data_IF_534119410410
#
_entry.id   IF_534119410410
#
_cell.length_a   1.000
_cell.length_b   1.000
_cell.length_c   1.000
_cell.angle_alpha   90.00
_cell.angle_beta   90.00
_cell.angle_gamma   90.00
#
_symmetry.space_group_name_H-M   'P 1'
#
loop_
_entity.id
_entity.type
_entity.pdbx_description
1 polymer ?
#
# COMPACT_ATOMS: atom_id res chain seq x y z
N UNK A 1 -1.83 32.57 5.35
CA UNK A 1 -0.27 32.50 5.65
C UNK A 1 -0.66 30.69 6.23
N UNK A 2 -1.24 30.64 7.46
CA UNK A 2 -0.84 29.04 8.00
C UNK A 2 -0.44 28.41 7.17
N UNK A 3 -1.01 27.76 5.84
CA UNK A 3 -0.83 26.49 5.53
C UNK A 3 0.59 26.03 5.35
N UNK A 4 1.22 27.15 4.76
CA UNK A 4 2.34 26.75 4.14
C UNK A 4 3.37 26.36 4.94
N UNK A 5 3.83 27.02 6.73
CA UNK A 5 4.63 26.83 7.30
C UNK A 5 4.10 24.75 7.86
N UNK A 6 3.29 24.90 8.02
CA UNK A 6 2.40 23.51 8.79
C UNK A 6 2.80 22.44 7.82
N UNK A 7 2.58 22.87 6.26
CA UNK A 7 3.40 21.79 4.93
C UNK A 7 4.98 21.67 5.10
N UNK A 8 5.81 23.02 5.40
CA UNK A 8 6.85 22.87 5.45
C UNK A 8 7.74 21.92 6.75
N UNK A 9 6.93 21.86 8.09
CA UNK A 9 6.95 20.99 9.15
C UNK A 9 6.52 19.52 8.80
N UNK A 10 5.52 19.53 8.07
CA UNK A 10 5.04 18.13 7.63
C UNK A 10 6.36 17.30 6.98
N UNK A 11 6.89 18.08 5.73
CA UNK A 11 7.61 17.29 4.94
C UNK A 11 9.10 17.12 5.81
N UNK A 12 9.31 17.69 6.96
CA UNK A 12 10.71 18.00 7.76
C UNK A 12 10.12 16.62 8.51
N UNK A 13 9.13 16.65 8.98
CA UNK A 13 8.91 15.32 9.26
C UNK A 13 8.60 13.83 8.56
N UNK A 14 7.98 13.78 7.34
CA UNK A 14 7.86 12.66 6.56
C UNK A 14 9.56 12.42 6.09
N UNK A 15 10.74 13.39 5.66
CA UNK A 15 11.77 13.62 5.87
C UNK A 15 12.86 12.53 7.01
N UNK A 16 12.53 12.84 7.92
CA UNK A 16 12.78 12.19 9.50
C UNK A 16 12.36 11.24 9.21
N UNK A 17 11.34 10.75 9.04
CA UNK A 17 10.36 9.19 9.18
C UNK A 17 11.17 8.58 7.96
N UNK A 18 11.61 9.51 7.08
CA UNK A 18 12.25 8.28 5.53
C UNK A 18 13.99 7.71 6.48
N UNK A 19 14.36 8.89 6.96
CA UNK A 19 15.65 8.58 7.25
C UNK A 19 15.83 7.55 8.05
N UNK A 20 14.63 7.27 9.39
CA UNK A 20 14.66 6.32 10.45
C UNK A 20 14.43 5.63 9.48
N UNK A 21 13.33 5.04 8.74
CA UNK A 21 13.06 3.55 8.36
C UNK A 21 14.30 3.28 7.34
N UNK A 22 14.85 4.06 6.66
CA UNK A 22 15.80 3.72 6.17
C UNK A 22 17.26 3.22 6.57
N UNK A 23 17.28 3.86 7.59
CA UNK A 23 18.35 3.79 8.99
C UNK A 23 18.07 2.21 9.32
N UNK A 24 17.11 1.87 10.10
CA UNK A 24 16.23 0.67 10.64
C UNK A 24 16.44 -0.63 9.41
N UNK A 25 16.31 -0.34 8.00
CA UNK A 25 16.62 -1.11 7.54
C UNK A 25 17.41 -1.32 6.40
N UNK A 26 18.35 -0.71 6.41
CA UNK A 26 20.08 -0.92 6.73
C UNK A 26 20.61 -1.60 7.39
N UNK A 27 20.30 -1.51 8.81
CA UNK A 27 20.36 -1.89 9.79
C UNK A 27 20.10 -3.59 10.42
N UNK A 28 19.18 -3.96 9.39
CA UNK A 28 17.98 -5.49 9.61
C UNK A 28 18.88 -6.14 8.83
N UNK A 29 19.54 -6.36 8.41
CA UNK A 29 20.61 -6.94 7.15
C UNK A 29 20.92 -8.07 7.98
N UNK A 30 19.79 -8.98 8.33
CA UNK A 30 20.38 -10.55 8.98
C UNK A 30 18.90 -11.62 8.88
N UNK A 31 19.65 -12.21 8.05
CA UNK A 31 19.10 -13.94 8.09
C UNK A 31 17.82 -14.23 7.36
N UNK A 32 18.22 -15.06 6.72
CA UNK A 32 17.59 -16.26 5.98
C UNK A 32 16.97 -15.90 4.61
N UNK A 33 17.18 -17.61 3.36
CA UNK A 33 16.69 -17.18 2.34
C UNK A 33 15.62 -17.42 1.43
N UNK A 34 14.49 -17.28 2.70
CA UNK A 34 13.19 -16.72 2.39
C UNK A 34 12.81 -15.26 2.62
N UNK A 35 13.51 -14.61 2.78
CA UNK A 35 13.85 -13.10 3.53
C UNK A 35 14.28 -12.16 2.20
N UNK A 36 15.22 -12.99 1.53
CA UNK A 36 16.14 -12.50 0.12
C UNK A 36 14.96 -11.84 -1.00
N UNK A 37 13.79 -12.16 -0.98
CA UNK A 37 12.86 -11.70 -1.84
C UNK A 37 11.97 -10.43 -1.43
N UNK A 38 11.87 -10.77 0.04
CA UNK A 38 11.06 -9.89 1.10
C UNK A 38 11.44 -8.12 0.95
N UNK A 39 12.98 -8.07 1.17
CA UNK A 39 13.89 -6.76 1.51
C UNK A 39 13.42 -6.07 0.42
N UNK A 40 14.16 -6.49 -1.09
CA UNK A 40 13.90 -5.41 -2.05
C UNK A 40 12.61 -4.83 -2.78
N UNK A 41 11.52 -5.66 -2.03
CA UNK A 41 10.18 -5.38 -2.63
C UNK A 41 9.40 -4.52 -1.42
N UNK A 42 10.33 -4.22 -0.10
CA UNK A 42 9.41 -3.51 1.00
C UNK A 42 10.68 -2.18 0.30
N UNK A 43 11.64 -2.13 -0.01
CA UNK A 43 12.61 -1.06 -0.28
C UNK A 43 12.30 -0.55 -1.50
N UNK A 44 11.33 -1.11 -2.88
CA UNK A 44 10.72 -0.41 -3.88
C UNK A 44 9.54 -0.15 -3.50
N UNK A 45 8.81 -0.42 -2.25
CA UNK A 45 7.61 0.36 -1.89
C UNK A 45 7.96 1.67 -1.19
N UNK A 46 8.82 1.67 -0.41
CA UNK A 46 9.36 2.79 0.45
C UNK A 46 9.83 3.58 -0.73
N UNK A 47 10.38 3.64 -1.51
CA UNK A 47 10.86 4.72 -2.71
C UNK A 47 9.93 5.09 -3.26
N UNK A 48 8.94 4.40 -3.75
CA UNK A 48 8.18 4.76 -4.44
C UNK A 48 6.75 5.76 -3.72
N UNK A 49 6.57 5.25 -2.58
CA UNK A 49 5.92 5.72 -1.60
C UNK A 49 6.45 7.24 -1.11
N UNK A 50 7.93 7.19 -1.37
CA UNK A 50 8.56 8.59 -1.10
C UNK A 50 8.88 9.50 -2.18
N UNK A 51 8.83 8.38 -3.32
CA UNK A 51 8.83 9.90 -4.34
C UNK A 51 7.44 10.34 -4.83
N UNK A 52 6.61 9.82 -4.35
CA UNK A 52 5.26 9.76 -4.48
C UNK A 52 5.19 11.15 -3.71
N UNK A 53 5.35 10.88 -2.09
CA UNK A 53 5.20 11.71 -0.98
C UNK A 53 5.43 13.21 -1.65
N UNK A 54 7.21 13.33 -2.16
CA UNK A 54 7.68 14.19 -3.05
C UNK A 54 7.09 15.23 -3.86
N UNK A 55 6.60 14.12 -4.85
CA UNK A 55 5.98 14.75 -5.86
C UNK A 55 4.51 15.61 -5.53
N UNK A 56 3.75 15.07 -4.46
CA UNK A 56 2.95 15.81 -3.91
C UNK A 56 2.91 16.76 -3.52
N UNK A 57 4.18 17.41 -2.61
CA UNK A 57 4.73 18.33 -1.73
C UNK A 57 5.07 19.27 -2.98
N UNK A 58 5.75 18.89 -4.50
CA UNK A 58 6.23 19.58 -4.76
C UNK A 58 5.25 20.74 -6.19
N UNK A 59 4.03 19.91 -6.20
CA UNK A 59 2.76 20.01 -6.57
C UNK A 59 2.11 20.84 -6.14
N UNK A 60 1.96 21.17 -4.74
CA UNK A 60 1.24 21.87 -3.52
C UNK A 60 2.08 22.94 -3.74
N UNK A 61 3.91 23.52 -3.56
CA UNK A 61 4.36 24.36 -3.88
C UNK A 61 4.27 25.16 -5.12
N UNK A 62 4.38 24.66 -6.06
CA UNK A 62 3.92 25.32 -7.46
C UNK A 62 2.80 25.52 -7.44
N UNK A 63 1.55 25.17 -6.84
CA UNK A 63 0.38 25.54 -7.11
C UNK A 63 0.31 27.20 -6.09
N UNK A 64 0.82 27.11 -4.96
CA UNK A 64 0.82 27.98 -4.07
C UNK A 64 1.68 29.48 -4.68
N UNK A 65 2.58 28.99 -5.06
CA UNK A 65 3.59 30.33 -5.65
C UNK A 65 2.92 31.18 -6.62
N UNK A 66 2.03 30.00 -7.75
CA UNK A 66 1.66 30.86 -8.65
C UNK A 66 0.06 31.85 -8.35
N UNK A 67 -0.18 31.70 -7.30
CA UNK A 67 -1.03 32.19 -6.92
C UNK A 67 -0.87 33.44 -6.42
N UNK A 68 0.25 34.15 -6.23
CA UNK A 68 0.73 35.62 -5.62
C UNK A 68 1.57 36.42 -6.32
N UNK A 69 1.23 35.73 -7.75
CA UNK A 69 2.44 36.68 -8.91
C UNK A 69 0.99 37.37 -9.38
N UNK A 70 1.30 38.98 -8.88
CA UNK A 70 0.63 40.02 -8.97
C UNK A 70 0.99 40.75 -10.68
N UNK A 71 1.35 39.62 -11.65
CA UNK A 71 1.54 39.98 -12.65
C UNK A 71 1.22 38.91 -14.23
N UNK A 72 0.56 38.83 -14.74
CA UNK A 72 -0.32 37.94 -15.70
C UNK A 72 0.27 38.04 -17.16
N UNK A 73 1.69 37.77 -17.60
CA UNK A 73 2.16 37.56 -18.74
C UNK A 73 1.08 36.15 -19.01
N UNK A 74 0.35 35.62 -19.91
CA UNK A 74 -0.37 35.16 -20.30
C UNK A 74 0.38 33.56 -21.03
N UNK A 75 1.09 34.07 -21.04
CA UNK A 75 2.29 32.97 -21.57
C UNK A 75 3.00 32.00 -20.06
N UNK A 76 3.35 32.93 -18.80
CA UNK A 76 3.52 31.99 -17.45
C UNK A 76 2.46 31.13 -17.05
N UNK A 77 0.85 32.01 -17.35
CA UNK A 77 -0.01 31.31 -16.74
C UNK A 77 -0.10 29.65 -17.23
N UNK A 78 0.19 30.02 -19.29
CA UNK A 78 -0.43 28.58 -19.60
C UNK A 78 0.91 27.80 -19.32
N UNK A 79 2.47 28.08 -19.02
CA UNK A 79 3.33 27.11 -18.58
C UNK A 79 3.61 26.53 -17.22
N UNK A 80 2.78 27.39 -16.06
CA UNK A 80 2.19 27.09 -14.98
C UNK A 80 1.05 25.87 -15.13
N UNK A 81 -0.15 25.93 -15.59
CA UNK A 81 -1.16 24.71 -15.98
C UNK A 81 -0.68 23.75 -16.74
N UNK A 82 0.49 24.17 -17.91
CA UNK A 82 0.62 23.09 -18.30
C UNK A 82 1.89 21.82 -17.15
N UNK A 83 2.60 22.38 -16.60
CA UNK A 83 3.52 22.09 -15.47
C UNK A 83 2.67 21.39 -14.18
N UNK A 84 1.91 22.01 -13.64
CA UNK A 84 0.98 21.61 -12.62
C UNK A 84 0.31 20.53 -12.99
N UNK A 85 -0.61 20.11 -14.25
CA UNK A 85 -1.01 19.46 -14.99
C UNK A 85 -0.38 18.00 -15.27
N UNK A 86 1.07 18.29 -15.75
CA UNK A 86 2.08 17.20 -16.01
C UNK A 86 2.36 16.38 -14.65
N UNK A 87 2.42 16.99 -13.52
CA UNK A 87 2.54 17.26 -12.21
C UNK A 87 1.54 16.09 -11.59
N UNK A 88 0.51 16.60 -11.44
CA UNK A 88 -1.24 15.71 -11.17
C UNK A 88 -0.92 14.57 -11.67
N UNK A 89 -0.68 14.19 -13.21
CA UNK A 89 -0.72 12.88 -14.30
C UNK A 89 0.06 12.15 -13.43
N UNK A 90 1.64 12.58 -13.09
CA UNK A 90 3.04 11.95 -13.16
C UNK A 90 2.38 11.29 -11.04
N UNK A 91 1.40 12.29 -10.36
CA UNK A 91 1.33 11.65 -9.16
C UNK A 91 0.45 10.66 -9.49
N UNK A 92 -0.63 10.68 -10.11
CA UNK A 92 -1.62 9.62 -10.00
C UNK A 92 -1.14 9.08 -10.90
N UNK A 93 -0.49 8.55 -11.75
CA UNK A 93 0.10 7.07 -12.21
C UNK A 93 0.80 6.50 -10.50
N UNK A 94 2.15 7.44 -10.34
CA UNK A 94 2.73 7.12 -8.94
C UNK A 94 1.99 6.55 -7.77
N UNK A 95 0.55 7.10 -7.39
CA UNK A 95 -0.35 6.59 -6.35
C UNK A 95 -1.12 5.22 -6.90
N UNK A 96 -0.97 4.89 -8.02
CA UNK A 96 -1.95 3.30 -8.49
C UNK A 96 -0.74 2.52 -8.53
N UNK A 97 0.41 2.96 -9.32
CA UNK A 97 1.21 1.80 -9.01
C UNK A 97 1.84 1.80 -7.77
N UNK A 98 2.15 2.81 -6.87
CA UNK A 98 2.27 2.79 -5.46
C UNK A 98 1.51 1.25 -4.68
N UNK A 99 0.19 1.45 -4.92
CA UNK A 99 -0.80 0.97 -4.37
C UNK A 99 -0.84 -0.54 -4.82
N UNK A 100 -0.59 -0.69 -6.17
CA UNK A 100 -0.24 -1.96 -7.17
C UNK A 100 0.58 -2.28 -6.14
N UNK A 101 2.12 -2.10 -6.20
CA UNK A 101 3.05 -3.29 -5.77
C UNK A 101 2.41 -2.80 -4.12
N UNK A 102 1.83 -2.48 -3.21
CA UNK A 102 1.52 -3.12 -1.92
C UNK A 102 0.05 -3.53 -1.72
N UNK A 103 -0.32 -4.11 -3.11
CA UNK A 103 -1.60 -5.31 -2.74
C UNK A 103 -0.45 -6.32 -3.15
N UNK A 104 0.53 -6.21 -4.36
CA UNK A 104 0.93 -7.42 -4.77
C UNK A 104 1.92 -7.87 -2.81
N UNK A 105 2.39 -6.89 -2.58
CA UNK A 105 3.06 -7.77 -1.49
C UNK A 105 2.35 -8.12 -0.04
N UNK A 106 1.16 -8.00 -0.02
CA UNK A 106 -0.14 -8.36 0.87
C UNK A 106 -0.46 -9.60 0.05
N UNK A 107 -0.42 -9.64 -1.22
CA UNK A 107 -1.11 -10.62 -1.48
C UNK A 107 0.12 -12.28 -1.43
N UNK A 108 1.53 -11.45 -1.54
CA UNK A 108 2.73 -12.18 -1.72
C UNK A 108 2.84 -12.40 -0.20
N UNK A 109 2.67 -12.06 0.90
CA UNK A 109 2.01 -12.27 2.53
C UNK A 109 1.43 -13.20 2.61
N UNK A 110 0.45 -13.53 2.73
CA UNK A 110 -0.64 -13.74 2.36
C UNK A 110 -0.39 -15.28 1.67
N UNK A 111 0.14 -15.58 0.43
CA UNK A 111 0.52 -16.81 -0.28
C UNK A 111 1.49 -17.59 0.35
N UNK A 112 2.79 -17.05 0.91
CA UNK A 112 3.34 -17.50 2.23
C UNK A 112 2.86 -18.62 3.32
N UNK A 113 2.36 -17.12 3.67
CA UNK A 113 1.52 -17.44 5.12
C UNK A 113 0.28 -18.70 5.64
N UNK A 114 -0.38 -18.55 4.00
CA UNK A 114 -1.32 -19.74 3.80
C UNK A 114 -0.95 -21.07 3.19
N UNK A 115 0.52 -21.42 3.33
CA UNK A 115 0.73 -22.61 2.59
C UNK A 115 0.73 -22.82 1.03
N UNK A 116 0.61 -22.36 0.24
CA UNK A 116 0.42 -22.33 -0.68
C UNK A 116 -0.98 -22.81 -1.10
N UNK A 117 -2.52 -22.02 -0.64
CA UNK A 117 -3.46 -22.75 -0.61
C UNK A 117 -4.14 -21.47 -1.36
N UNK A 118 -3.70 -21.91 -2.83
CA UNK A 118 -4.07 -20.48 -4.23
C UNK A 118 -6.25 -20.05 -3.97
N UNK A 119 -6.65 -20.85 -3.72
CA UNK A 119 -8.16 -20.95 -3.93
C UNK A 119 -8.88 -19.68 -2.95
N UNK A 120 -8.12 -19.38 -1.31
CA UNK A 120 -8.59 -18.08 -0.88
C UNK A 120 -7.72 -17.12 -0.57
N UNK A 121 -6.78 -16.62 -1.98
CA UNK A 121 -5.80 -15.71 -1.79
C UNK A 121 -6.47 -15.31 -3.19
N UNK A 122 -6.89 -16.59 -3.99
CA UNK A 122 -7.36 -15.78 -5.29
C UNK A 122 -8.15 -14.33 -5.38
N UNK A 123 -9.80 -14.69 -4.73
CA UNK A 123 -10.47 -14.30 -4.93
C UNK A 123 -10.35 -12.61 -4.19
N UNK A 124 -9.34 -11.75 -2.84
CA UNK A 124 -9.35 -10.76 -3.08
C UNK A 124 -8.05 -10.57 -3.80
N UNK A 125 -7.25 -11.21 -4.29
CA UNK A 125 -6.26 -10.69 -5.48
C UNK A 125 -6.77 -10.61 -7.04
N UNK A 126 -7.99 -11.22 -7.31
CA UNK A 126 -8.27 -10.77 -8.98
C UNK A 126 -9.07 -9.20 -8.38
N UNK A 127 -10.13 -9.23 -7.31
CA UNK A 127 -10.38 -8.00 -6.96
C UNK A 127 -10.02 -6.41 -7.14
N UNK A 128 -8.58 -7.28 -6.49
CA UNK A 128 -7.05 -5.33 -6.60
C UNK A 128 -6.63 -5.81 -7.77
N UNK A 129 -6.83 -7.04 -8.62
CA UNK A 129 -6.35 -6.77 -10.26
C UNK A 129 -7.34 -5.79 -10.76
N UNK A 130 -8.37 -6.05 -10.51
CA UNK A 130 -9.40 -5.62 -11.13
C UNK A 130 -9.43 -3.87 -10.60
N UNK A 131 -9.65 -3.72 -9.40
CA UNK A 131 -9.52 -2.16 -9.09
C UNK A 131 -8.00 -1.75 -9.26
N UNK A 132 -6.46 -1.81 -9.81
CA UNK A 132 -5.97 -1.14 -10.35
C UNK A 132 -6.14 -1.29 -11.64
N UNK A 133 -6.77 -1.67 -12.51
CA UNK A 133 -7.30 -1.49 -13.90
C UNK A 133 -8.50 -0.50 -14.18
N UNK A 134 -9.18 -0.32 -13.10
CA UNK A 134 -9.79 0.85 -12.94
C UNK A 134 -8.84 1.71 -12.47
N UNK A 135 -8.14 1.79 -11.77
CA UNK A 135 -6.72 2.92 -11.49
C UNK A 135 -6.03 3.94 -12.74
N UNK A 136 -5.73 2.47 -13.37
CA UNK A 136 -5.33 2.85 -15.02
C UNK A 136 -5.80 3.28 -15.82
N UNK A 137 -7.24 2.80 -16.24
CA UNK A 137 -8.12 3.52 -16.98
C UNK A 137 -8.48 4.69 -16.28
N UNK A 138 -8.35 5.17 -15.09
CA UNK A 138 -8.94 6.42 -14.54
C UNK A 138 -7.78 7.30 -15.08
N UNK A 139 -6.34 6.92 -15.09
CA UNK A 139 -5.19 7.95 -15.59
C UNK A 139 -5.27 8.19 -16.89
N UNK A 140 -5.68 7.36 -17.43
CA UNK A 140 -6.08 6.97 -19.06
C UNK A 140 -7.05 8.37 -19.43
N UNK A 141 -8.07 8.00 -18.82
CA UNK A 141 -9.05 9.43 -18.79
C UNK A 141 -8.72 10.39 -18.42
N UNK A 142 -7.91 10.80 -17.35
CA UNK A 142 -7.80 12.12 -17.31
C UNK A 142 -6.66 12.80 -18.12
N UNK A 143 -5.71 11.91 -18.88
CA UNK A 143 -4.75 12.38 -19.74
C UNK A 143 -5.82 12.99 -21.06
N UNK A 144 -6.89 11.85 -21.57
CA UNK A 144 -7.44 12.31 -22.64
C UNK A 144 -8.81 13.42 -22.21
N UNK A 145 -9.24 13.93 -21.25
CA UNK A 145 -9.36 15.46 -20.40
C UNK A 145 -8.87 16.11 -20.49
N UNK A 146 -7.02 16.46 -19.97
CA UNK A 146 -6.58 17.50 -20.60
C UNK A 146 -6.08 17.34 -21.63
N UNK A 147 -6.02 17.04 -22.57
CA UNK A 147 -5.62 16.84 -23.83
C UNK A 147 -7.53 17.46 -24.51
N UNK A 148 -8.16 17.21 -24.27
CA UNK A 148 -9.70 17.66 -24.97
C UNK A 148 -9.38 19.10 -24.49
N UNK A 149 -9.25 19.34 -23.16
CA UNK A 149 -8.85 21.09 -22.47
C UNK A 149 -8.11 22.05 -23.30
N UNK A 150 -7.24 20.96 -24.06
CA UNK A 150 -6.06 22.18 -25.09
C UNK A 150 -6.51 22.32 -26.04
N UNK A 151 -7.20 21.50 -26.87
CA UNK A 151 -7.55 21.63 -27.81
C UNK A 151 -8.89 22.16 -27.97
N UNK A 152 -8.80 23.58 -28.24
CA UNK A 152 -10.07 24.24 -28.07
C UNK A 152 -11.35 24.22 -29.62
N UNK A 153 -12.33 23.61 -28.98
CA UNK A 153 -13.04 23.59 -29.32
C UNK A 153 -14.69 23.71 -29.00
N UNK A 154 -15.14 24.61 -28.26
CA UNK A 154 -16.37 25.00 -27.78
C UNK A 154 -17.32 24.19 -27.71
N UNK A 155 -17.44 22.88 -28.44
CA UNK A 155 -18.35 21.97 -28.69
C UNK A 155 -18.89 21.33 -28.14
N UNK A 156 -18.10 20.81 -27.06
CA UNK A 156 -18.97 18.84 -26.14
C UNK A 156 -18.16 19.08 -24.85
N UNK A 157 -19.22 19.86 -24.30
CA UNK A 157 -18.90 20.06 -23.03
C UNK A 157 -19.87 18.68 -22.55
N UNK A 158 -21.11 18.43 -22.87
CA UNK A 158 -21.43 17.25 -22.61
C UNK A 158 -20.36 15.94 -22.81
N UNK A 159 -19.44 15.90 -23.38
CA UNK A 159 -18.69 15.28 -23.85
C UNK A 159 -17.91 15.27 -22.66
N UNK A 160 -16.89 16.02 -22.21
CA UNK A 160 -16.33 16.27 -21.06
C UNK A 160 -16.90 16.02 -19.84
N UNK A 161 -17.82 16.52 -19.63
CA UNK A 161 -19.16 16.32 -18.45
C UNK A 161 -19.07 14.60 -18.30
N UNK A 162 -19.03 14.01 -19.48
CA UNK A 162 -19.64 12.62 -19.23
C UNK A 162 -17.96 11.94 -19.11
N UNK A 163 -16.75 12.32 -19.70
CA UNK A 163 -15.78 11.74 -18.97
C UNK A 163 -15.41 11.92 -17.70
N UNK A 164 -15.77 13.26 -17.14
CA UNK A 164 -15.46 13.66 -15.70
C UNK A 164 -16.01 12.73 -14.55
N UNK A 165 -17.41 12.47 -15.35
CA UNK A 165 -17.80 11.25 -14.63
C UNK A 165 -17.66 9.89 -14.31
N UNK A 166 -17.34 9.96 -15.38
CA UNK A 166 -16.65 8.43 -15.47
C UNK A 166 -15.19 8.32 -14.83
N UNK A 167 -14.41 9.01 -14.87
CA UNK A 167 -13.21 9.09 -14.09
C UNK A 167 -13.60 8.97 -12.55
N UNK A 168 -14.59 9.57 -11.88
CA UNK A 168 -15.04 9.96 -10.68
C UNK A 168 -15.43 8.47 -10.05
N UNK A 169 -16.18 7.73 -10.78
CA UNK A 169 -16.69 6.22 -10.86
C UNK A 169 -15.52 5.89 -10.85
N UNK A 170 -14.46 5.64 -11.76
CA UNK A 170 -13.13 4.52 -11.54
C UNK A 170 -12.26 4.59 -10.19
N UNK A 171 -12.39 6.22 -10.04
CA UNK A 171 -11.76 6.45 -8.86
C UNK A 171 -12.34 5.71 -7.38
N UNK A 172 -13.75 6.14 -7.45
CA UNK A 172 -14.76 4.86 -6.49
C UNK A 172 -14.11 4.28 -6.11
N UNK A 173 -14.44 3.23 -7.12
CA UNK A 173 -14.45 1.91 -7.38
C UNK A 173 -12.68 1.52 -6.87
N UNK A 174 -11.62 2.42 -7.27
CA UNK A 174 -10.21 1.67 -7.21
C UNK A 174 -10.31 1.92 -5.80
N UNK A 175 -10.37 3.17 -5.29
CA UNK A 175 -9.94 3.20 -3.23
C UNK A 175 -11.08 2.41 -2.98
N UNK A 176 -12.45 2.13 -3.40
CA UNK A 176 -13.34 1.20 -2.60
C UNK A 176 -12.78 -0.18 -2.87
N UNK A 177 -12.12 -0.69 -3.78
CA UNK A 177 -12.28 -2.13 -4.07
C UNK A 177 -10.65 -2.62 -3.30
N UNK A 178 -9.53 -1.62 -3.40
CA UNK A 178 -8.49 -1.20 -2.53
C UNK A 178 -8.45 -1.65 -1.31
N UNK A 179 -9.66 -0.66 -1.07
CA UNK A 179 -9.89 -0.87 0.71
C UNK A 179 -10.69 -2.25 1.48
N UNK A 180 -11.71 -2.44 0.44
CA UNK A 180 -12.17 -3.63 0.75
C UNK A 180 -11.15 -5.43 0.94
N UNK A 181 -10.52 -4.62 -0.31
CA UNK A 181 -9.49 -5.96 -0.68
C UNK A 181 -8.13 -6.04 0.43
N UNK A 182 -7.92 -5.55 0.69
CA UNK A 182 -6.70 -5.09 2.06
C UNK A 182 -7.33 -5.47 2.86
N UNK A 183 -8.29 -5.04 3.58
CA UNK A 183 -8.82 -5.16 4.65
C UNK A 183 -9.42 -7.01 4.85
N UNK A 184 -9.89 -7.59 3.40
CA UNK A 184 -10.28 -8.90 3.84
C UNK A 184 -8.79 -9.51 3.38
N UNK A 185 -7.61 -9.54 3.04
CA UNK A 185 -6.38 -10.15 2.75
C UNK A 185 -6.06 -9.72 4.22
N UNK A 186 -6.18 -8.48 4.97
CA UNK A 186 -5.63 -8.06 6.44
C UNK A 186 -6.44 -9.54 7.71
N UNK A 187 -7.72 -9.29 7.40
CA UNK A 187 -8.53 -10.26 8.07
C UNK A 187 -8.08 -11.93 7.95
N UNK A 188 -8.10 -12.20 6.76
CA UNK A 188 -7.55 -13.60 6.41
C UNK A 188 -5.95 -13.65 6.96
N UNK A 189 -4.69 -12.77 6.95
CA UNK A 189 -3.90 -12.93 6.95
C UNK A 189 -3.86 -13.13 9.24
N UNK A 190 -4.43 -12.45 9.68
CA UNK A 190 -5.03 -12.38 10.89
C UNK A 190 -5.71 -13.72 11.64
N UNK A 191 -6.49 -14.12 10.77
CA UNK A 191 -7.37 -15.69 11.12
C UNK A 191 -6.45 -16.52 11.17
N UNK A 192 -5.52 -16.43 9.71
CA UNK A 192 -4.44 -17.62 9.49
C UNK A 192 -3.09 -17.75 11.07
N UNK A 193 -2.95 -16.23 11.18
CA UNK A 193 -1.69 -16.82 12.10
C UNK A 193 -2.47 -16.85 13.69
N UNK A 194 -4.17 -16.71 13.71
CA UNK A 194 -4.65 -17.15 15.07
C UNK A 194 -5.06 -18.77 15.20
N UNK A 195 -5.53 -19.54 13.94
CA UNK A 195 -5.59 -20.32 13.41
C UNK A 195 -4.01 -21.42 13.85
N UNK A 196 -2.93 -20.68 13.34
CA UNK A 196 -1.82 -21.25 13.45
C UNK A 196 -1.07 -21.52 15.01
N UNK A 197 -1.16 -20.19 15.60
CA UNK A 197 -0.83 -20.00 17.10
C UNK A 197 -1.83 -20.85 18.66
N UNK A 198 -2.95 -20.65 18.00
CA UNK A 198 -4.01 -21.34 18.20
C UNK A 198 -3.16 -23.01 18.36
N UNK A 199 -3.13 -23.68 17.09
CA UNK A 199 -3.02 -25.40 17.37
C UNK A 199 -1.50 -25.61 17.75
N UNK A 200 -0.63 -24.33 18.17
CA UNK A 200 0.87 -24.64 18.08
C UNK A 200 0.39 -24.74 19.71
N UNK A 201 -0.26 -23.46 20.15
CA UNK A 201 -0.47 -23.70 21.77
C UNK A 201 -1.16 -24.96 22.56
N UNK A 202 -2.24 -25.63 21.55
CA UNK A 202 -2.89 -26.70 21.96
C UNK A 202 -2.21 -27.94 22.18
N UNK A 203 -1.09 -27.87 20.34
CA UNK A 203 0.08 -28.95 20.73
C UNK A 203 1.14 -29.19 21.60
N UNK A 204 1.11 -27.52 22.57
CA UNK A 204 2.52 -27.75 23.43
C UNK A 204 2.03 -28.07 24.57
N UNK A 205 0.35 -27.61 25.08
CA UNK A 205 0.02 -28.33 25.95
C UNK A 205 -0.26 -29.75 26.47
N UNK A 206 -0.90 -30.77 24.86
CA UNK A 206 -0.85 -31.86 24.84
C UNK A 206 0.84 -32.63 25.35
N UNK A 207 1.50 -31.77 24.64
CA UNK A 207 3.26 -32.56 24.99
C UNK A 207 3.42 -32.36 26.32
N UNK A 208 3.67 -31.31 27.10
CA UNK A 208 3.67 -31.27 28.45
C UNK A 208 2.80 -31.94 29.56
N UNK A 209 1.36 -31.87 28.89
CA UNK A 209 0.58 -32.76 29.79
C UNK A 209 0.90 -34.62 29.82
N UNK A 210 1.33 -34.85 28.80
CA UNK A 210 2.08 -36.35 28.33
C UNK A 210 3.20 -36.54 29.03
N UNK A 211 4.44 -35.46 28.69
CA UNK A 211 5.79 -35.36 29.66
C UNK A 211 5.29 -35.56 31.18
N UNK A 212 4.25 -34.66 31.29
CA UNK A 212 4.33 -34.87 33.00
C UNK A 212 3.49 -36.07 33.73
N UNK A 213 2.37 -36.90 32.70
CA UNK A 213 1.68 -38.10 33.33
C UNK A 213 3.05 -39.25 32.82
N UNK A 214 3.93 -38.99 32.03
CA UNK A 214 4.98 -39.94 31.81
C UNK A 214 6.25 -39.79 33.33
N UNK A 215 6.08 -39.05 33.88
CA UNK A 215 7.11 -38.50 34.79
C UNK A 215 6.41 -39.40 36.52
N UNK A 216 5.28 -38.87 36.31
CA UNK A 216 4.58 -39.08 37.80
C UNK A 216 4.11 -40.82 38.10
N UNK A 217 3.74 -41.73 36.45
CA UNK A 217 4.19 -42.90 36.32
C UNK A 217 5.14 -43.86 35.99
N UNK A 218 6.72 -43.43 36.02
CA UNK A 218 7.53 -43.39 36.66
C UNK A 218 8.10 -43.50 37.89
N UNK A 219 7.61 -42.60 38.68
CA UNK A 219 7.99 -42.67 39.90
C UNK A 219 6.68 -43.27 41.40
N UNK A 220 5.71 -43.44 40.31
CA UNK A 220 5.06 -44.37 40.62
C UNK A 220 5.42 -46.28 41.09
N UNK A 221 6.02 -46.28 39.32
CA UNK A 221 6.85 -47.44 39.14
C UNK A 221 7.86 -47.81 40.22
N UNK A 222 8.87 -46.92 40.32
CA UNK A 222 9.94 -46.63 41.43
C UNK A 222 9.28 -47.28 42.68
N UNK A 223 8.28 -46.24 43.72
CA UNK A 223 7.97 -46.18 44.90
C UNK A 223 7.07 -47.84 44.99
N UNK A 224 6.33 -48.33 43.87
CA UNK A 224 6.02 -49.56 44.02
C UNK A 224 7.06 -51.38 44.13
N UNK A 225 8.15 -50.81 43.51
CA UNK A 225 9.40 -51.44 43.36
C UNK A 225 10.15 -50.91 44.58
N UNK A 226 10.10 -50.53 45.28
CA UNK A 226 10.64 -50.52 46.82
C UNK A 226 10.02 -50.89 47.64
N UNK A 227 8.91 -51.28 47.68
CA UNK A 227 7.89 -51.95 48.08
C UNK A 227 7.83 -53.53 48.68
N UNK A 228 8.14 -54.10 47.33
CA UNK A 228 7.95 -55.40 46.98
C UNK A 228 9.63 -55.70 47.43
#
# INVERSE_FOLDING_TARGET
>A
MVPVQVMSLLLGAYAIIFLAALYFLLSNRRSSRSHMYLVPTTIALFVIAFAQVVMQFLLLLLTKFSGNADDPSSVQQAQLLDTNNLLEMLNMFLTVTNNLIADCLLVWRCWNICNRKILVVAGPAVLLFFATLAGYTSWGLSIKFITMTRGVSSQDTTTADTIFRLHKLFIGIFYGATFVGNAALTVLIASKIWRTTKRIRESSVVIETSTYIRTIAALYAIHKCQLS
#
